data_IF_922892058331
#
_entry.id   IF_922892058331
#
_cell.length_a   1.000
_cell.length_b   1.000
_cell.length_c   1.000
_cell.angle_alpha   90.00
_cell.angle_beta   90.00
_cell.angle_gamma   90.00
#
_symmetry.space_group_name_H-M   'P 1'
#
loop_
_entity.id
_entity.type
_entity.pdbx_description
1 polymer ?
#
# COMPACT_ATOMS: atom_id res chain seq x y z
N UNK A 1 17.22 -18.24 -0.47
CA UNK A 1 17.07 -17.26 -0.69
C UNK A 1 15.65 -15.96 -0.83
N UNK A 2 16.51 -14.93 -0.31
CA UNK A 2 14.78 -14.54 0.71
C UNK A 2 14.64 -13.36 -0.70
N UNK A 3 12.96 -13.88 -1.24
CA UNK A 3 13.10 -12.46 -2.31
C UNK A 3 13.11 -11.31 -1.67
N UNK A 4 13.52 -10.39 -2.83
CA UNK A 4 13.44 -9.09 -2.09
C UNK A 4 12.01 -8.83 -2.62
N UNK A 5 11.43 -7.97 -1.30
CA UNK A 5 10.20 -7.20 -1.33
C UNK A 5 9.82 -6.35 -2.56
N UNK A 6 10.48 -5.74 -3.18
CA UNK A 6 10.66 -4.63 -4.27
C UNK A 6 10.77 -6.19 -5.61
N UNK A 7 10.83 -7.28 -5.51
CA UNK A 7 10.74 -8.18 -6.42
C UNK A 7 9.04 -8.27 -6.87
N UNK A 8 7.90 -8.03 -6.26
CA UNK A 8 6.94 -7.87 -6.10
C UNK A 8 6.83 -6.42 -6.97
N UNK A 9 6.21 -6.24 -8.24
CA UNK A 9 6.14 -5.06 -8.99
C UNK A 9 5.24 -3.85 -8.68
N UNK A 10 4.34 -4.44 -7.92
CA UNK A 10 3.16 -3.58 -7.72
C UNK A 10 3.89 -2.82 -5.74
N UNK A 11 4.42 -3.42 -4.85
CA UNK A 11 4.99 -3.25 -3.95
C UNK A 11 6.04 -2.13 -4.56
N UNK A 12 6.67 -2.50 -5.14
CA UNK A 12 7.67 -1.31 -5.74
C UNK A 12 7.20 -0.12 -6.29
N UNK A 13 5.92 -0.38 -6.92
CA UNK A 13 5.65 0.65 -7.42
C UNK A 13 4.90 1.53 -6.05
N UNK A 14 4.40 0.99 -5.18
CA UNK A 14 3.77 1.94 -3.89
C UNK A 14 5.15 2.82 -3.70
N UNK A 15 6.15 1.82 -3.12
CA UNK A 15 7.59 2.98 -2.29
C UNK A 15 8.05 3.65 -3.87
N UNK A 16 7.87 3.18 -4.83
CA UNK A 16 8.22 4.78 -5.96
C UNK A 16 7.36 5.80 -5.75
N UNK A 17 6.42 5.42 -5.48
CA UNK A 17 4.93 6.55 -5.67
C UNK A 17 5.17 7.18 -4.32
N UNK A 18 5.48 6.49 -2.81
CA UNK A 18 5.96 7.39 -1.77
C UNK A 18 6.96 8.07 -1.98
N UNK A 19 7.95 7.83 -2.50
CA UNK A 19 9.33 9.08 -2.99
C UNK A 19 9.01 9.77 -3.72
N UNK A 20 8.36 9.35 -4.82
CA UNK A 20 7.85 10.63 -6.05
C UNK A 20 8.09 12.03 -5.83
N UNK A 21 7.47 12.69 -4.48
CA UNK A 21 7.55 13.66 -3.98
C UNK A 21 8.64 14.34 -3.79
N UNK A 22 9.53 13.47 -3.62
CA UNK A 22 11.30 13.84 -3.08
C UNK A 22 12.66 13.83 -4.25
N UNK A 23 12.08 12.92 -5.53
CA UNK A 23 13.13 12.68 -6.64
C UNK A 23 13.48 14.21 -7.17
N UNK A 24 13.17 14.91 -7.17
CA UNK A 24 13.65 16.42 -7.74
C UNK A 24 13.64 17.44 -6.85
N UNK A 25 13.69 17.34 -5.55
CA UNK A 25 14.18 18.08 -3.55
C UNK A 25 15.40 17.19 -3.35
N UNK A 26 15.83 16.11 -3.43
CA UNK A 26 16.50 15.27 -2.73
C UNK A 26 17.86 14.95 -3.75
N UNK A 27 19.37 14.89 -3.41
CA UNK A 27 20.01 14.11 -4.12
C UNK A 27 19.17 12.81 -4.15
N UNK A 28 20.04 11.60 -5.70
CA UNK A 28 19.20 10.86 -5.81
C UNK A 28 19.76 9.70 -5.13
N UNK A 29 20.45 9.69 -4.39
CA UNK A 29 21.11 8.59 -3.22
C UNK A 29 20.59 8.37 -2.00
N UNK A 30 19.57 9.89 -1.39
CA UNK A 30 18.76 10.17 -0.46
C UNK A 30 17.74 9.37 -0.65
N UNK A 31 17.10 9.26 -1.67
CA UNK A 31 15.98 9.07 -2.70
C UNK A 31 16.25 7.62 -2.68
N UNK A 32 17.15 6.89 -3.08
CA UNK A 32 17.58 5.62 -3.04
C UNK A 32 17.07 5.08 -1.42
N UNK A 33 17.95 5.30 -0.73
CA UNK A 33 18.55 5.40 1.30
C UNK A 33 17.13 5.50 1.61
N UNK A 34 16.23 6.16 0.80
CA UNK A 34 14.45 6.15 1.43
C UNK A 34 13.72 4.89 1.03
N UNK A 35 14.05 4.59 -0.39
CA UNK A 35 13.21 3.53 -0.83
C UNK A 35 13.32 2.23 -0.05
N UNK A 36 15.40 2.00 0.39
CA UNK A 36 16.04 0.49 1.06
C UNK A 36 14.80 1.39 2.28
N UNK A 37 14.73 2.23 3.45
CA UNK A 37 13.86 1.98 4.56
C UNK A 37 12.89 2.02 4.05
N UNK A 38 12.39 2.24 3.55
CA UNK A 38 10.65 2.06 2.77
C UNK A 38 10.60 0.03 2.88
N UNK A 39 11.67 -0.21 2.26
CA UNK A 39 11.28 -2.00 1.81
C UNK A 39 11.71 -2.49 3.34
N UNK A 40 12.55 -1.85 4.07
CA UNK A 40 13.03 -2.32 5.58
C UNK A 40 11.55 -2.37 6.32
N UNK A 41 11.12 -1.20 6.41
CA UNK A 41 9.70 -1.12 7.22
C UNK A 41 9.07 -2.39 7.02
N UNK A 42 8.58 -2.05 5.67
CA UNK A 42 7.35 -3.50 5.29
C UNK A 42 8.22 -4.96 5.76
N UNK A 43 9.31 -5.30 5.59
CA UNK A 43 9.73 -6.18 5.63
C UNK A 43 9.99 -7.01 7.75
N UNK A 44 9.82 -5.75 7.90
CA UNK A 44 10.03 -5.98 9.80
C UNK A 44 8.52 -5.85 10.65
N UNK A 45 7.79 -4.87 9.84
CA UNK A 45 6.62 -4.17 10.59
C UNK A 45 5.29 -5.02 9.75
N UNK A 46 4.93 -6.21 10.50
CA UNK A 46 3.65 -6.85 10.02
C UNK A 46 2.37 -6.09 9.99
N UNK A 47 2.10 -5.22 10.95
CA UNK A 47 1.19 -4.19 10.66
C UNK A 47 1.06 -3.60 9.02
N UNK A 48 1.97 -2.89 8.75
CA UNK A 48 2.12 -2.36 7.64
C UNK A 48 2.40 -3.44 6.64
N UNK A 49 2.84 -3.99 6.35
CA UNK A 49 2.42 -5.06 5.60
C UNK A 49 1.48 -5.49 5.46
N UNK A 50 0.02 -5.96 6.49
CA UNK A 50 -1.06 -6.56 6.25
C UNK A 50 -1.95 -5.08 5.95
N UNK A 51 -1.59 -3.79 6.04
CA UNK A 51 -2.15 -2.77 5.39
C UNK A 51 -1.85 -2.75 3.81
N UNK A 52 -0.48 -2.72 3.61
CA UNK A 52 -0.03 -2.57 2.15
C UNK A 52 -0.84 -4.31 1.17
N UNK A 53 -1.25 -5.26 1.52
CA UNK A 53 -1.30 -6.39 1.10
C UNK A 53 -2.87 -6.23 1.13
N UNK A 54 -4.03 -5.40 2.09
CA UNK A 54 -5.01 -5.03 2.15
C UNK A 54 -5.33 -4.08 0.71
N UNK A 55 -4.87 -3.11 0.38
CA UNK A 55 -4.80 -1.73 -0.36
C UNK A 55 -4.36 -2.79 -1.81
N UNK A 56 -3.60 -3.56 -1.73
CA UNK A 56 -3.83 -4.11 -2.95
C UNK A 56 -5.05 -4.41 -3.70
N UNK A 57 -5.40 -3.94 -5.25
CA UNK A 57 -6.22 -4.10 -6.17
C UNK A 57 -6.88 -5.56 -6.10
N UNK A 58 -7.84 -6.25 -5.87
CA UNK A 58 -8.21 -7.19 -6.25
C UNK A 58 -8.42 -7.26 -7.65
N UNK A 59 -7.98 -8.23 -8.45
CA UNK A 59 -8.14 -8.45 -9.66
C UNK A 59 -9.64 -8.20 -9.92
N UNK A 60 -10.05 -7.23 -10.73
CA UNK A 60 -11.27 -6.83 -11.36
C UNK A 60 -11.29 -7.93 -12.42
N UNK A 61 -12.51 -8.99 -12.48
CA UNK A 61 -13.10 -9.66 -13.51
C UNK A 61 -12.94 -8.27 -15.00
N UNK A 62 -13.05 -9.44 -16.34
CA UNK A 62 -12.95 -8.56 -17.20
C UNK A 62 -14.77 -7.51 -17.35
N UNK A 63 -15.97 -7.70 -16.28
CA UNK A 63 -16.49 -7.03 -16.19
C UNK A 63 -16.58 -5.65 -15.20
N UNK A 64 -16.39 -4.64 -15.82
CA UNK A 64 -16.25 -3.34 -15.06
C UNK A 64 -16.28 -3.15 -13.95
N UNK A 65 -17.61 -3.31 -13.02
CA UNK A 65 -17.97 -3.76 -11.87
C UNK A 65 -16.19 -3.43 -10.81
N UNK A 66 -15.78 -2.01 -10.51
CA UNK A 66 -14.94 -1.41 -9.59
C UNK A 66 -15.89 -1.84 -8.42
N UNK A 67 -14.58 -2.91 -7.43
CA UNK A 67 -15.32 -3.58 -6.33
C UNK A 67 -15.04 -2.77 -5.06
N UNK A 68 -16.07 -1.43 -5.12
CA UNK A 68 -15.38 -0.38 -4.22
C UNK A 68 -15.72 -1.24 -2.54
N UNK A 69 -14.31 -1.84 -2.31
CA UNK A 69 -14.52 -2.36 -0.45
C UNK A 69 -14.21 -0.95 0.15
N UNK A 70 -14.99 -0.33 0.85
CA UNK A 70 -15.17 1.10 1.45
C UNK A 70 -13.76 0.63 2.53
N UNK A 71 -12.93 1.96 2.38
CA UNK A 71 -12.49 2.50 3.44
C UNK A 71 -13.51 2.51 4.67
N UNK A 72 -13.86 2.50 5.84
CA UNK A 72 -14.69 3.13 7.10
C UNK A 72 -15.95 3.77 6.39
N UNK A 73 -17.29 3.65 6.58
CA UNK A 73 -18.03 4.04 7.14
C UNK A 73 -18.42 3.24 8.11
N UNK A 74 -18.36 4.04 9.31
CA UNK A 74 -18.84 2.76 11.10
C UNK A 74 -20.38 3.37 11.23
N UNK A 75 -21.33 2.74 11.69
CA UNK A 75 -22.20 2.57 12.84
C UNK A 75 -23.74 2.06 12.16
N UNK A 76 -24.22 1.17 12.55
CA UNK A 76 -25.41 0.74 12.02
C UNK A 76 -26.31 1.70 12.86
N UNK A 77 -26.70 3.10 12.99
CA UNK A 77 -27.58 3.56 13.73
C UNK A 77 -28.78 3.33 14.21
N UNK A 78 -29.12 2.60 14.97
CA UNK A 78 -30.43 2.20 15.75
C UNK A 78 -31.50 2.10 15.09
N UNK A 79 -31.84 0.82 15.47
CA UNK A 79 -33.23 0.06 15.29
C UNK A 79 -34.27 1.03 16.16
N UNK A 80 -35.46 1.55 15.28
CA UNK A 80 -36.07 1.63 16.14
C UNK A 80 -37.10 -0.04 16.92
N UNK A 81 -37.79 -0.04 18.16
CA UNK A 81 -38.78 -0.39 18.65
C UNK A 81 -38.93 0.22 19.75
N UNK A 82 -39.86 0.74 20.02
CA UNK A 82 -41.43 0.18 20.24
C UNK A 82 -42.33 0.59 21.29
#
# INVERSE_FOLDING_TARGET
MDASLLDDPWIAAQVDAAVAPYVNRLPAHEVAWMREQLAEVLQHDEEAMRLLRRAHPREVDESGERAFGGVGAGAPGRAKAG
#
